data_IF_557858073885
#
_entry.id   IF_557858073885
#
_cell.length_a   1.000
_cell.length_b   1.000
_cell.length_c   1.000
_cell.angle_alpha   90.00
_cell.angle_beta   90.00
_cell.angle_gamma   90.00
#
_symmetry.space_group_name_H-M   'P 1'
#
loop_
_entity.id
_entity.type
_entity.pdbx_description
1 polymer ?
#
# COMPACT_ATOMS: atom_id res chain seq x y z
N UNK A 1 35.31 31.64 31.47
CA UNK A 1 35.40 30.00 31.96
C UNK A 1 36.25 29.71 32.85
N UNK A 2 35.27 29.85 34.41
CA UNK A 2 36.48 29.27 35.41
C UNK A 2 36.87 27.99 35.74
N UNK A 3 35.92 26.78 35.12
CA UNK A 3 35.98 25.60 34.84
C UNK A 3 36.84 25.09 33.32
N UNK A 4 38.20 23.97 33.37
CA UNK A 4 37.88 23.55 32.65
C UNK A 4 37.61 22.99 31.38
N UNK A 5 37.76 22.74 30.28
CA UNK A 5 36.70 22.00 29.14
C UNK A 5 37.02 20.97 29.63
N UNK A 6 38.24 20.36 29.60
CA UNK A 6 38.23 18.78 29.92
C UNK A 6 37.47 17.90 30.82
N UNK A 7 37.35 18.88 31.70
CA UNK A 7 36.33 18.53 33.27
C UNK A 7 35.11 18.46 32.93
N UNK A 8 34.47 19.41 31.70
CA UNK A 8 33.53 19.48 30.94
C UNK A 8 33.19 18.30 30.71
N UNK A 9 34.04 17.87 29.50
CA UNK A 9 33.94 16.93 28.64
C UNK A 9 33.83 15.33 29.27
N UNK A 10 34.72 15.17 30.47
CA UNK A 10 34.41 13.79 31.27
C UNK A 10 33.47 14.08 32.26
N UNK A 11 32.61 14.88 32.53
CA UNK A 11 31.12 14.97 32.93
C UNK A 11 30.40 14.22 31.72
N UNK A 12 30.13 14.49 30.43
CA UNK A 12 29.41 14.71 29.60
C UNK A 12 29.66 13.28 29.01
N UNK A 13 30.72 12.51 28.96
CA UNK A 13 31.18 11.25 28.86
C UNK A 13 30.69 10.62 29.70
N UNK A 14 30.16 10.76 31.41
CA UNK A 14 30.41 9.90 32.07
C UNK A 14 28.14 10.08 32.18
N UNK A 15 28.01 11.00 31.76
CA UNK A 15 26.21 11.26 31.77
C UNK A 15 25.95 10.24 30.28
N UNK A 16 26.53 10.36 28.91
CA UNK A 16 26.63 9.36 27.82
C UNK A 16 26.34 8.39 27.93
N UNK A 17 27.04 7.81 28.93
CA UNK A 17 27.44 6.38 29.66
C UNK A 17 26.27 5.90 30.52
N UNK A 18 25.81 7.01 31.02
CA UNK A 18 24.71 6.73 32.07
C UNK A 18 23.46 6.26 31.55
N UNK A 19 23.03 7.30 30.57
CA UNK A 19 22.00 7.38 29.52
C UNK A 19 21.96 6.64 28.37
N UNK A 20 23.22 5.91 28.10
CA UNK A 20 23.06 5.17 26.65
C UNK A 20 22.86 6.07 25.41
N UNK A 21 23.77 7.45 25.76
CA UNK A 21 23.65 8.18 24.25
C UNK A 21 24.94 8.68 24.40
N UNK A 22 24.69 9.03 22.69
CA UNK A 22 26.24 8.93 21.60
C UNK A 22 26.57 10.17 22.25
N UNK A 23 27.94 10.00 22.99
CA UNK A 23 29.21 10.71 22.88
C UNK A 23 30.33 11.33 22.15
N UNK A 24 29.94 12.58 21.16
CA UNK A 24 31.01 12.90 20.09
C UNK A 24 31.23 14.31 19.81
N UNK A 25 32.55 14.51 21.26
CA UNK A 25 33.18 15.99 20.84
C UNK A 25 33.69 16.14 20.12
N UNK A 26 34.01 15.67 18.91
CA UNK A 26 34.18 16.42 17.57
C UNK A 26 33.73 16.95 16.38
N UNK A 27 32.26 16.58 16.91
CA UNK A 27 31.31 17.21 15.80
C UNK A 27 30.99 15.99 14.47
N UNK A 28 31.85 14.97 15.13
CA UNK A 28 31.43 14.01 13.56
C UNK A 28 30.37 13.70 13.16
N UNK A 29 30.05 13.35 11.50
CA UNK A 29 28.67 13.35 10.67
C UNK A 29 28.67 11.35 10.80
N UNK A 30 28.29 11.07 12.40
CA UNK A 30 27.74 9.40 11.86
C UNK A 30 26.72 9.33 11.82
N UNK A 31 26.26 9.71 11.29
CA UNK A 31 24.57 8.91 10.65
C UNK A 31 23.26 8.67 11.15
N UNK A 32 23.49 9.27 12.57
CA UNK A 32 22.58 8.62 13.97
C UNK A 32 21.40 9.95 13.54
N UNK A 33 21.33 11.30 12.79
CA UNK A 33 20.40 11.71 12.50
C UNK A 33 19.52 10.79 11.71
N UNK A 34 19.74 9.74 10.89
CA UNK A 34 18.91 8.47 9.67
C UNK A 34 18.27 7.82 11.03
N UNK A 35 19.18 7.51 11.93
CA UNK A 35 19.00 6.17 12.97
C UNK A 35 17.85 6.59 13.65
N UNK A 36 18.03 7.75 14.28
CA UNK A 36 16.79 8.32 15.33
C UNK A 36 15.81 8.62 14.64
N UNK A 37 15.18 8.84 13.51
CA UNK A 37 14.49 9.12 12.47
C UNK A 37 13.04 7.99 12.85
N UNK A 38 11.99 8.70 13.26
CA UNK A 38 11.27 7.62 13.41
C UNK A 38 10.71 7.22 12.19
N UNK A 39 9.75 5.99 11.55
CA UNK A 39 9.90 4.72 10.51
C UNK A 39 8.31 6.01 10.47
N UNK A 40 7.98 5.96 9.06
CA UNK A 40 6.47 6.54 8.79
C UNK A 40 5.93 5.78 8.25
N UNK A 41 6.59 4.34 7.67
CA UNK A 41 5.55 3.36 7.15
C UNK A 41 4.34 2.83 7.23
N UNK A 42 3.90 2.59 8.91
CA UNK A 42 2.86 2.59 9.22
C UNK A 42 1.92 3.59 9.02
N UNK A 43 1.93 4.30 8.80
CA UNK A 43 1.45 5.55 8.92
C UNK A 43 1.14 5.88 7.27
N UNK A 44 1.85 5.69 6.59
CA UNK A 44 1.32 5.80 5.25
C UNK A 44 1.15 4.38 4.59
N UNK A 45 0.86 3.22 4.93
CA UNK A 45 0.94 2.18 4.42
C UNK A 45 -0.87 1.42 5.03
N UNK A 46 -1.10 2.83 6.40
CA UNK A 46 -3.05 2.86 6.15
C UNK A 46 -3.62 4.33 5.73
N UNK A 47 -3.12 4.77 4.80
CA UNK A 47 -3.74 6.10 3.61
C UNK A 47 -5.21 5.08 3.19
N UNK A 48 -5.15 4.62 2.82
CA UNK A 48 -6.74 3.66 2.55
C UNK A 48 -7.13 3.08 3.24
N UNK A 49 -8.68 3.39 4.13
CA UNK A 49 -9.39 2.55 5.08
C UNK A 49 -9.30 1.01 4.50
N UNK A 50 -9.05 -0.14 5.48
CA UNK A 50 -9.14 -1.32 5.10
C UNK A 50 -10.54 -1.40 4.79
N UNK A 51 -10.22 -2.80 3.73
CA UNK A 51 -11.98 -3.54 3.57
C UNK A 51 -12.19 -4.36 4.67
N UNK A 52 -13.58 -3.70 5.10
CA UNK A 52 -14.49 -3.97 6.46
C UNK A 52 -14.74 -5.20 5.95
N UNK A 53 -16.01 -4.68 5.63
CA UNK A 53 -17.12 -6.13 4.81
C UNK A 53 -17.83 -5.49 3.66
N UNK A 54 -18.03 -7.17 2.60
CA UNK A 54 -18.82 -6.60 1.33
C UNK A 54 -20.22 -7.41 1.66
N UNK A 55 -20.46 -6.74 0.44
CA UNK A 55 -21.97 -7.86 0.24
C UNK A 55 -21.68 -9.13 0.05
N UNK A 56 -20.58 -9.55 -0.47
CA UNK A 56 -20.45 -10.91 -0.53
C UNK A 56 -19.86 -11.50 0.49
N UNK A 57 -19.60 -11.38 1.90
CA UNK A 57 -19.24 -11.44 2.66
C UNK A 57 -20.90 -11.88 3.85
N UNK A 58 -21.81 -10.39 3.80
CA UNK A 58 -23.02 -10.98 4.34
C UNK A 58 -24.00 -11.96 3.35
N UNK A 59 -23.93 -12.41 2.21
CA UNK A 59 -24.12 -13.30 1.37
C UNK A 59 -23.77 -14.65 1.88
N UNK A 60 -22.57 -14.96 2.19
CA UNK A 60 -22.16 -16.12 2.87
C UNK A 60 -22.34 -15.94 4.18
N UNK A 61 -22.41 -15.18 5.27
CA UNK A 61 -22.94 -15.36 6.64
C UNK A 61 -24.20 -15.73 6.71
N UNK A 62 -25.32 -15.48 5.74
CA UNK A 62 -26.93 -15.41 6.12
C UNK A 62 -27.12 -16.55 5.00
N UNK A 63 -26.24 -17.22 4.24
CA UNK A 63 -27.06 -18.15 3.72
C UNK A 63 -27.31 -19.42 4.54
N UNK A 64 -27.00 -19.62 5.64
CA UNK A 64 -27.09 -20.31 6.58
C UNK A 64 -28.56 -20.35 7.10
N UNK A 65 -28.84 -19.26 6.73
CA UNK A 65 -30.64 -18.95 7.47
C UNK A 65 -31.35 -18.89 6.33
N UNK A 66 -30.83 -19.41 5.45
CA UNK A 66 -31.35 -19.69 4.39
C UNK A 66 -32.14 -18.21 3.55
N UNK A 67 -32.01 -16.62 4.12
CA UNK A 67 -31.96 -15.40 3.57
C UNK A 67 -30.77 -15.66 2.09
N UNK A 68 -32.03 -14.83 1.35
CA UNK A 68 -31.30 -14.12 0.24
C UNK A 68 -30.78 -12.98 -0.07
N UNK A 69 -29.69 -12.15 -0.54
CA UNK A 69 -29.07 -10.69 0.05
C UNK A 69 -28.93 -10.41 -1.66
N UNK A 70 -29.48 -9.83 -2.76
CA UNK A 70 -29.49 -8.96 -3.52
C UNK A 70 -28.50 -7.82 -3.57
N UNK A 71 -27.17 -8.37 -4.83
CA UNK A 71 -26.28 -7.07 -4.76
C UNK A 71 -26.59 -6.12 -5.88
N UNK A 72 -27.97 -5.11 -5.67
CA UNK A 72 -28.45 -4.29 -6.65
C UNK A 72 -27.41 -3.64 -8.15
N UNK A 73 -26.39 -3.25 -7.63
CA UNK A 73 -25.23 -2.52 -8.22
C UNK A 73 -24.48 -3.99 -9.11
N UNK A 74 -24.22 -4.74 -8.36
CA UNK A 74 -23.72 -6.12 -9.61
C UNK A 74 -24.91 -6.80 -10.40
N UNK A 75 -26.16 -7.08 -10.17
CA UNK A 75 -27.25 -7.05 -10.80
C UNK A 75 -27.42 -6.25 -12.32
N UNK A 76 -27.18 -4.85 -11.55
CA UNK A 76 -27.83 -4.04 -12.63
C UNK A 76 -26.40 -4.08 -14.00
N UNK A 77 -25.68 -4.25 -13.34
CA UNK A 77 -24.13 -4.22 -13.61
C UNK A 77 -24.22 -5.69 -15.10
N UNK A 78 -25.18 -6.63 -14.81
CA UNK A 78 -25.21 -7.59 -15.16
C UNK A 78 -25.71 -7.89 -16.37
N UNK A 79 -27.61 -7.10 -16.19
CA UNK A 79 -28.24 -6.70 -17.31
C UNK A 79 -27.66 -5.98 -18.27
N UNK A 80 -27.27 -4.62 -17.67
CA UNK A 80 -26.36 -4.02 -18.78
C UNK A 80 -25.52 -4.38 -19.49
N UNK A 81 -24.71 -5.52 -19.34
CA UNK A 81 -23.74 -6.67 -20.05
C UNK A 81 -24.78 -7.35 -20.61
N UNK A 82 -25.99 -8.20 -20.35
CA UNK A 82 -26.57 -8.86 -21.05
C UNK A 82 -27.34 -8.14 -22.50
N UNK A 83 -27.90 -6.81 -22.25
CA UNK A 83 -28.52 -5.95 -23.10
C UNK A 83 -27.36 -5.56 -24.01
N UNK A 84 -26.35 -5.48 -23.82
CA UNK A 84 -25.11 -4.87 -24.86
C UNK A 84 -24.90 -6.34 -25.55
N UNK A 85 -24.65 -7.64 -24.86
CA UNK A 85 -24.24 -8.76 -26.00
C UNK A 85 -25.48 -8.93 -27.04
N UNK A 86 -26.98 -8.90 -26.33
CA UNK A 86 -28.32 -8.98 -27.02
C UNK A 86 -28.25 -8.15 -28.48
N UNK A 87 -27.43 -6.90 -28.04
CA UNK A 87 -27.67 -6.24 -29.67
C UNK A 87 -25.92 -6.08 -30.33
N UNK A 88 -25.58 -6.88 -29.84
CA UNK A 88 -24.41 -7.22 -30.52
C UNK A 88 -23.01 -6.76 -30.88
N UNK A 89 -23.22 -5.58 -29.43
CA UNK A 89 -22.35 -4.59 -28.92
C UNK A 89 -21.83 -4.79 -27.23
N UNK A 90 -21.67 -5.80 -26.83
CA UNK A 90 -20.84 -7.02 -26.01
C UNK A 90 -19.28 -6.32 -26.45
N UNK A 91 -18.31 -6.34 -25.48
CA UNK A 91 -17.16 -6.12 -25.52
C UNK A 91 -16.33 -7.17 -26.41
N UNK A 92 -15.68 -7.09 -27.30
CA UNK A 92 -14.85 -8.08 -28.10
C UNK A 92 -14.19 -9.59 -27.26
N UNK A 93 -14.01 -10.30 -28.11
CA UNK A 93 -12.83 -11.41 -27.07
C UNK A 93 -11.56 -11.00 -26.43
N UNK A 94 -11.62 -11.05 -25.31
CA UNK A 94 -9.92 -10.73 -24.94
C UNK A 94 -8.64 -11.84 -25.41
N UNK A 95 -7.74 -10.86 -26.42
CA UNK A 95 -6.80 -11.76 -27.23
C UNK A 95 -6.07 -12.28 -25.87
N UNK A 96 -5.82 -13.41 -25.80
CA UNK A 96 -4.71 -14.50 -25.19
C UNK A 96 -3.22 -14.67 -25.74
N UNK A 97 -3.06 -14.04 -27.19
CA UNK A 97 -1.58 -14.24 -27.43
C UNK A 97 -1.06 -12.99 -27.92
N UNK A 98 -0.10 -12.78 -28.68
CA UNK A 98 0.79 -11.72 -29.39
C UNK A 98 -0.58 -11.68 -30.86
N UNK A 99 -0.46 -10.56 -31.71
CA UNK A 99 -1.07 -10.52 -32.51
C UNK A 99 -0.68 -11.27 -34.02
N UNK A 100 -1.19 -11.90 -34.16
CA UNK A 100 -0.93 -12.86 -35.86
C UNK A 100 -0.43 -11.98 -36.73
N UNK A 101 0.60 -12.14 -37.73
CA UNK A 101 0.99 -11.50 -38.37
C UNK A 101 0.24 -11.38 -39.54
N UNK A 102 -0.17 -9.56 -39.92
CA UNK A 102 -1.34 -9.78 -40.87
C UNK A 102 -0.30 -9.79 -42.23
N UNK A 103 -1.56 -10.90 -42.95
CA UNK A 103 -0.89 -11.04 -44.34
C UNK A 103 -1.05 -10.08 -45.09
N UNK A 104 0.07 -9.54 -45.61
CA UNK A 104 -0.40 -8.11 -46.44
C UNK A 104 -0.49 -9.17 -47.95
N UNK A 105 -2.20 -8.77 -48.21
CA UNK A 105 -2.62 -9.34 -49.26
C UNK A 105 -1.77 -8.61 -50.14
N UNK A 106 -1.24 -9.15 -50.58
CA UNK A 106 -0.34 -8.39 -52.10
C UNK A 106 -1.72 -7.66 -52.71
N UNK A 107 -1.35 -6.64 -53.19
CA UNK A 107 -2.28 -5.81 -54.70
C UNK A 107 -1.74 -6.76 -55.66
N UNK A 108 -2.18 -7.70 -56.28
CA UNK A 108 -2.36 -7.57 -57.44
C UNK A 108 -3.67 -6.76 -58.54
#
# INVERSE_FOLDING_TARGET
MSVPRARILDLMKVRCQVFSTTFNPEGIRTGNKILRQRLRGPALASYYPRKVSTVRDLQREFKSWELITDDEEQDDRLEHIAGLKARGKGAPKKKKGPPAPTEKKGKR
#
